data_IF_514117827057
#
_entry.id   IF_514117827057
#
_cell.length_a   1.000
_cell.length_b   1.000
_cell.length_c   1.000
_cell.angle_alpha   90.00
_cell.angle_beta   90.00
_cell.angle_gamma   90.00
#
_symmetry.space_group_name_H-M   'P 1'
#
loop_
_entity.id
_entity.type
_entity.pdbx_description
1 polymer ?
#
# COMPACT_ATOMS: atom_id res chain seq x y z
N UNK A 1 42.09 -10.50 2.26
CA UNK A 1 41.24 -9.95 1.91
C UNK A 1 40.18 -10.54 2.43
N UNK A 2 39.13 -8.92 2.81
CA UNK A 2 37.82 -8.93 3.51
C UNK A 2 36.90 -8.56 2.53
N UNK A 3 35.87 -10.04 2.51
CA UNK A 3 34.61 -9.46 1.75
C UNK A 3 34.02 -8.71 2.73
N UNK A 4 33.47 -7.66 1.78
CA UNK A 4 32.04 -6.52 2.52
C UNK A 4 30.64 -7.12 2.81
N UNK A 5 30.37 -7.09 4.00
CA UNK A 5 29.42 -8.00 5.00
C UNK A 5 28.13 -7.23 5.05
N UNK A 6 27.98 -7.27 3.47
CA UNK A 6 26.49 -6.62 2.68
C UNK A 6 25.76 -7.14 1.45
N UNK A 7 26.13 -8.68 1.37
CA UNK A 7 25.55 -9.46 0.25
C UNK A 7 23.92 -9.92 0.97
N UNK A 8 22.90 -9.23 1.31
CA UNK A 8 21.70 -10.08 1.12
C UNK A 8 21.24 -11.01 0.11
N UNK A 9 21.37 -12.40 0.69
CA UNK A 9 21.40 -13.72 -0.42
C UNK A 9 19.54 -14.19 -0.13
N UNK A 10 18.88 -13.44 -1.39
CA UNK A 10 17.50 -14.10 -1.46
C UNK A 10 17.54 -15.54 -2.38
N UNK A 11 17.21 -16.17 -1.26
CA UNK A 11 16.67 -18.05 -2.19
C UNK A 11 15.85 -17.84 -2.11
N UNK A 12 15.27 -18.37 -3.72
CA UNK A 12 14.11 -18.26 -4.19
C UNK A 12 13.91 -20.16 -4.61
N UNK A 13 13.43 -20.85 -3.67
CA UNK A 13 12.95 -21.94 -4.39
C UNK A 13 12.34 -22.27 -5.18
N UNK A 14 12.16 -22.09 -6.93
CA UNK A 14 11.09 -22.97 -7.40
C UNK A 14 11.01 -24.57 -7.66
N UNK A 15 9.78 -25.21 -7.32
CA UNK A 15 9.31 -25.99 -7.50
C UNK A 15 8.67 -26.01 -9.27
N UNK A 16 9.95 -27.02 -9.92
CA UNK A 16 9.24 -27.66 -11.43
C UNK A 16 8.48 -28.62 -10.80
N UNK A 17 7.07 -29.16 -11.17
CA UNK A 17 6.12 -30.38 -11.46
C UNK A 17 7.55 -31.13 -12.82
N UNK A 18 7.39 -32.17 -12.23
CA UNK A 18 8.23 -33.39 -12.31
C UNK A 18 7.06 -34.01 -14.03
N UNK A 19 8.19 -34.01 -14.83
CA UNK A 19 7.62 -34.73 -16.01
C UNK A 19 7.95 -36.17 -15.99
N UNK A 20 6.95 -36.75 -15.86
CA UNK A 20 6.80 -38.04 -16.02
C UNK A 20 7.94 -38.89 -17.03
N UNK A 21 9.10 -39.19 -16.73
CA UNK A 21 9.31 -40.21 -18.26
C UNK A 21 9.83 -41.79 -17.11
N UNK A 22 9.48 -42.69 -17.54
CA UNK A 22 9.64 -44.18 -17.29
C UNK A 22 11.16 -44.32 -16.29
N UNK A 23 11.02 -44.96 -14.91
CA UNK A 23 12.27 -45.28 -14.45
C UNK A 23 13.53 -44.68 -14.05
N UNK A 24 13.68 -43.66 -14.07
CA UNK A 24 14.87 -42.46 -12.80
C UNK A 24 13.82 -41.03 -12.49
N UNK A 25 14.42 -41.00 -11.22
CA UNK A 25 13.52 -39.86 -10.71
C UNK A 25 14.55 -38.98 -10.48
N UNK A 26 15.12 -37.98 -11.28
CA UNK A 26 16.49 -37.29 -11.33
C UNK A 26 16.08 -36.14 -10.85
N UNK A 27 16.57 -36.11 -9.52
CA UNK A 27 16.22 -34.45 -8.93
C UNK A 27 17.32 -33.96 -9.20
N UNK A 28 17.34 -33.13 -10.62
CA UNK A 28 18.24 -32.09 -10.87
C UNK A 28 17.91 -30.85 -10.00
N UNK A 29 18.41 -30.20 -8.94
CA UNK A 29 18.44 -28.90 -8.37
C UNK A 29 18.93 -27.61 -9.09
N UNK A 30 18.02 -27.06 -9.79
CA UNK A 30 18.62 -25.49 -10.41
C UNK A 30 18.55 -24.66 -9.78
N UNK A 31 19.27 -24.06 -8.40
CA UNK A 31 19.68 -23.23 -7.81
C UNK A 31 20.06 -22.25 -8.86
N UNK A 32 19.11 -21.09 -8.90
CA UNK A 32 18.82 -19.43 -9.83
C UNK A 32 18.84 -18.84 -8.95
N UNK A 33 20.57 -18.26 -9.22
CA UNK A 33 21.10 -16.78 -8.19
C UNK A 33 20.72 -15.75 -8.73
N UNK A 34 19.65 -15.10 -8.58
CA UNK A 34 18.94 -13.91 -9.05
C UNK A 34 20.30 -12.32 -8.04
N UNK A 35 20.92 -12.13 -8.64
CA UNK A 35 21.99 -11.50 -8.23
C UNK A 35 21.18 -10.13 -8.41
N UNK A 36 21.07 -9.30 -7.50
CA UNK A 36 20.70 -7.94 -7.80
C UNK A 36 21.98 -6.94 -7.68
N UNK A 37 21.88 -6.47 -8.82
CA UNK A 37 23.12 -5.26 -8.75
C UNK A 37 22.86 -4.57 -8.08
N UNK A 38 23.27 -4.18 -7.31
CA UNK A 38 23.14 -2.84 -5.83
C UNK A 38 23.81 -1.66 -6.87
N UNK A 39 23.08 -1.08 -7.55
CA UNK A 39 23.34 -0.08 -8.38
C UNK A 39 24.26 0.90 -6.95
N UNK A 40 25.18 1.44 -7.24
CA UNK A 40 26.33 2.24 -6.10
C UNK A 40 25.33 3.42 -6.38
N UNK A 41 25.37 3.71 -5.24
CA UNK A 41 24.76 5.16 -4.65
C UNK A 41 25.16 6.10 -4.65
N UNK A 42 24.82 6.86 -6.40
CA UNK A 42 25.40 8.47 -6.51
C UNK A 42 24.64 9.51 -6.62
N UNK A 43 25.23 10.38 -5.79
CA UNK A 43 25.32 11.31 -4.81
C UNK A 43 25.74 12.80 -5.95
N UNK A 44 24.63 14.11 -5.73
CA UNK A 44 24.67 15.15 -6.59
C UNK A 44 24.22 15.89 -5.93
N UNK A 45 25.31 17.06 -5.75
CA UNK A 45 24.32 18.43 -5.45
C UNK A 45 23.78 19.36 -5.75
N UNK A 46 22.69 19.95 -5.44
CA UNK A 46 21.40 20.18 -6.23
C UNK A 46 21.01 21.41 -5.10
N UNK A 47 20.57 22.64 -6.09
CA UNK A 47 20.19 24.02 -5.61
C UNK A 47 18.26 23.68 -5.11
N UNK A 48 18.05 24.49 -4.21
CA UNK A 48 16.36 24.53 -3.92
C UNK A 48 16.16 26.05 -4.48
N UNK A 49 15.38 25.74 -5.64
CA UNK A 49 14.60 26.55 -6.57
C UNK A 49 13.77 27.40 -5.31
N UNK A 50 13.36 29.01 -5.63
CA UNK A 50 12.82 29.59 -4.46
C UNK A 50 11.96 30.48 -5.64
N UNK A 51 10.65 30.29 -5.57
CA UNK A 51 10.26 31.35 -6.29
C UNK A 51 8.54 31.60 -5.66
N UNK A 52 8.44 32.87 -5.41
CA UNK A 52 7.69 33.38 -4.60
C UNK A 52 5.97 33.54 -5.98
N UNK A 53 5.21 32.78 -5.19
CA UNK A 53 3.57 33.24 -5.89
C UNK A 53 3.10 34.01 -5.38
N UNK A 54 2.36 35.29 -7.01
CA UNK A 54 2.11 36.24 -6.66
C UNK A 54 0.85 35.99 -6.52
N UNK A 55 0.22 36.07 -5.51
CA UNK A 55 -1.56 36.23 -4.98
C UNK A 55 -1.78 37.56 -4.68
N UNK A 56 -3.32 38.23 -5.53
CA UNK A 56 -3.43 39.19 -4.71
C UNK A 56 -4.44 39.05 -3.66
N UNK A 57 -4.18 38.39 -2.52
CA UNK A 57 -4.14 38.37 -1.30
C UNK A 57 -2.93 38.27 -0.31
N UNK A 58 -2.54 39.66 -0.19
CA UNK A 58 -2.13 39.71 0.96
C UNK A 58 -1.15 38.88 2.23
N UNK A 59 -0.55 37.82 1.20
CA UNK A 59 1.10 37.10 2.16
C UNK A 59 1.47 36.50 0.41
N UNK A 60 2.76 36.63 0.32
CA UNK A 60 3.79 36.14 -0.56
C UNK A 60 4.04 34.75 0.27
N UNK A 61 3.43 33.51 -0.50
CA UNK A 61 3.49 32.49 0.13
C UNK A 61 5.13 31.81 -1.07
N UNK A 62 6.06 31.36 -0.63
CA UNK A 62 7.33 30.49 -1.16
C UNK A 62 6.78 28.92 -1.96
N UNK A 63 7.14 29.34 -3.13
CA UNK A 63 6.99 27.85 -3.47
C UNK A 63 8.58 27.16 -3.61
N UNK A 64 8.78 26.02 -3.45
CA UNK A 64 9.99 25.47 -3.12
C UNK A 64 9.96 24.34 -4.28
N UNK A 65 10.86 24.06 -5.30
CA UNK A 65 11.10 22.90 -5.87
C UNK A 65 12.97 22.82 -6.33
N UNK A 66 12.50 21.52 -6.46
CA UNK A 66 14.26 20.30 -6.72
C UNK A 66 14.03 20.27 -8.32
N UNK A 67 15.61 20.36 -9.02
CA UNK A 67 15.71 19.34 -9.97
C UNK A 67 16.00 18.26 -9.83
N UNK A 68 15.24 16.92 -10.65
CA UNK A 68 15.80 15.86 -10.29
C UNK A 68 17.17 15.64 -12.13
N UNK A 69 18.08 14.94 -11.75
CA UNK A 69 18.57 13.97 -13.23
C UNK A 69 17.44 13.59 -14.02
N UNK A 70 17.85 13.63 -15.10
CA UNK A 70 17.09 13.45 -16.26
C UNK A 70 17.15 11.48 -16.29
N UNK A 71 18.12 11.05 -15.75
CA UNK A 71 18.39 9.38 -15.83
C UNK A 71 17.90 8.99 -14.35
N UNK A 72 18.39 10.03 -13.67
CA UNK A 72 17.31 8.95 -12.33
C UNK A 72 15.82 8.87 -12.18
N UNK A 73 15.50 10.11 -13.28
CA UNK A 73 13.84 10.18 -13.23
C UNK A 73 13.34 9.09 -14.38
N UNK A 74 14.09 8.87 -15.59
CA UNK A 74 13.71 7.71 -16.16
C UNK A 74 14.05 5.83 -15.70
N UNK A 75 15.37 5.58 -14.65
CA UNK A 75 15.43 4.89 -13.86
C UNK A 75 14.60 4.55 -12.90
N UNK A 76 13.75 5.43 -12.29
CA UNK A 76 12.56 5.61 -11.57
C UNK A 76 11.47 4.80 -12.39
N UNK A 77 11.44 4.80 -13.62
CA UNK A 77 10.45 4.68 -14.81
C UNK A 77 9.41 6.17 -14.81
N UNK A 78 9.52 7.00 -14.64
CA UNK A 78 8.74 8.09 -14.40
C UNK A 78 8.99 9.19 -15.75
N UNK A 79 7.65 8.73 -16.27
CA UNK A 79 7.50 9.84 -17.74
C UNK A 79 6.38 11.01 -17.58
N UNK A 80 5.86 10.90 -19.02
CA UNK A 80 4.71 11.37 -18.96
C UNK A 80 3.25 11.14 -18.70
N UNK A 81 3.61 9.85 -18.94
CA UNK A 81 2.37 9.05 -18.26
C UNK A 81 2.22 8.74 -16.87
N UNK A 82 3.30 8.31 -16.37
CA UNK A 82 3.65 7.73 -14.94
C UNK A 82 4.48 8.78 -14.03
N UNK A 83 3.89 9.82 -13.67
CA UNK A 83 4.45 11.01 -13.20
C UNK A 83 4.18 11.28 -11.22
N UNK A 84 3.18 10.14 -11.15
CA UNK A 84 2.91 10.50 -9.55
C UNK A 84 4.38 9.69 -9.28
N UNK A 85 4.34 10.49 -7.98
CA UNK A 85 5.60 9.85 -6.71
C UNK A 85 4.61 10.34 -5.51
N UNK A 86 5.54 9.31 -4.63
CA UNK A 86 5.48 9.36 -3.15
C UNK A 86 6.87 10.17 -2.51
N UNK A 87 5.65 11.33 -1.63
CA UNK A 87 7.34 12.07 -0.92
C UNK A 87 7.02 11.38 0.21
N UNK A 88 7.94 11.10 1.38
CA UNK A 88 8.19 10.94 2.80
C UNK A 88 9.05 11.84 3.11
N UNK A 89 8.80 12.71 4.79
CA UNK A 89 9.57 13.36 5.17
C UNK A 89 9.81 12.81 6.44
N UNK A 90 10.87 12.32 7.28
CA UNK A 90 11.46 12.05 8.72
C UNK A 90 12.00 12.84 9.69
N UNK A 91 12.02 14.34 9.29
CA UNK A 91 11.91 15.26 10.38
C UNK A 91 13.24 15.81 9.50
N UNK A 92 14.16 15.03 8.85
CA UNK A 92 15.42 15.62 8.33
C UNK A 92 15.92 15.32 6.91
N UNK A 93 14.93 14.36 6.31
CA UNK A 93 15.23 13.59 4.71
C UNK A 93 14.05 13.70 4.26
N UNK A 94 13.82 14.22 2.92
CA UNK A 94 12.70 13.62 1.91
C UNK A 94 13.42 12.79 1.16
N UNK A 95 12.71 11.79 1.69
CA UNK A 95 12.53 10.35 0.64
C UNK A 95 11.37 10.62 -1.15
N UNK A 96 12.32 10.56 -2.04
CA UNK A 96 11.45 10.45 -3.04
C UNK A 96 11.16 9.00 -4.00
N UNK A 97 10.07 8.43 -4.04
CA UNK A 97 9.56 7.04 -4.60
C UNK A 97 9.15 7.63 -5.77
N UNK A 98 8.34 6.50 -6.79
CA UNK A 98 7.54 6.29 -7.64
C UNK A 98 6.90 5.76 -6.56
N UNK A 99 4.94 6.01 -7.49
CA UNK A 99 3.77 5.59 -6.99
C UNK A 99 3.87 4.11 -7.24
N UNK A 100 3.39 3.52 -6.43
CA UNK A 100 3.13 2.08 -7.04
C UNK A 100 1.92 1.36 -7.69
N UNK A 101 1.63 1.21 -8.84
CA UNK A 101 0.24 0.91 -9.20
C UNK A 101 -0.44 -0.10 -7.57
N UNK A 102 -1.60 -0.10 -7.91
CA UNK A 102 -2.20 -1.54 -6.93
C UNK A 102 -1.68 -2.65 -6.85
N UNK A 103 -1.38 -3.25 -8.18
CA UNK A 103 -0.85 -4.54 -8.07
C UNK A 103 0.72 -4.94 -8.09
N UNK A 104 1.44 -3.96 -8.37
CA UNK A 104 2.94 -3.89 -8.33
C UNK A 104 2.87 -3.34 -6.88
N UNK A 105 2.06 -2.35 -6.02
CA UNK A 105 2.40 -2.36 -4.21
C UNK A 105 1.79 -3.84 -3.66
N UNK A 106 1.18 -4.86 -4.44
CA UNK A 106 0.81 -5.57 -3.71
C UNK A 106 1.97 -6.90 -3.84
N UNK A 107 2.26 -6.91 -5.21
CA UNK A 107 3.33 -7.90 -5.25
C UNK A 107 4.80 -7.42 -4.64
N UNK A 108 5.15 -6.15 -4.21
CA UNK A 108 6.37 -5.83 -3.75
C UNK A 108 6.11 -6.38 -2.10
N UNK A 109 5.38 -5.97 -1.59
CA UNK A 109 4.66 -6.34 -0.11
C UNK A 109 4.41 -7.50 -0.10
N UNK A 110 3.88 -8.53 -0.75
CA UNK A 110 4.14 -9.97 -0.64
C UNK A 110 5.67 -10.64 -0.36
N UNK A 111 6.24 -10.13 -1.27
CA UNK A 111 8.29 -10.43 -1.47
C UNK A 111 8.90 -10.33 -0.08
N UNK A 112 8.55 -9.18 0.27
CA UNK A 112 8.99 -8.36 1.70
C UNK A 112 8.62 -9.60 2.84
N UNK A 113 7.52 -10.29 3.03
CA UNK A 113 6.50 -11.04 4.03
C UNK A 113 6.12 -10.04 5.10
N UNK A 114 5.54 -8.82 4.39
CA UNK A 114 4.93 -8.03 5.52
C UNK A 114 3.05 -8.40 5.40
N UNK A 115 2.62 -8.03 6.82
CA UNK A 115 1.25 -8.52 6.99
C UNK A 115 0.25 -7.14 6.21
N UNK A 116 -0.09 -7.87 5.00
CA UNK A 116 -1.22 -7.32 4.25
C UNK A 116 -2.17 -8.14 4.30
N UNK A 117 -3.58 -7.14 4.44
CA UNK A 117 -4.88 -6.89 4.25
C UNK A 117 -5.44 -6.30 2.90
N UNK A 118 -6.38 -7.42 2.08
CA UNK A 118 -7.15 -7.16 1.11
C UNK A 118 -8.60 -6.61 1.63
N UNK A 119 -8.87 -5.61 1.65
CA UNK A 119 -10.32 -4.91 2.32
C UNK A 119 -11.13 -4.47 0.98
N UNK A 120 -12.17 -5.42 0.52
CA UNK A 120 -12.90 -5.16 -0.91
C UNK A 120 -14.15 -4.33 -0.26
N UNK A 121 -14.25 -3.47 -0.90
CA UNK A 121 -15.68 -2.70 -0.80
C UNK A 121 -16.73 -2.82 -1.75
N UNK A 122 -18.02 -3.22 -1.13
CA UNK A 122 -19.40 -3.68 -2.06
C UNK A 122 -19.63 -2.27 -1.70
N UNK A 123 -20.99 -2.15 -3.12
CA UNK A 123 -22.34 -1.44 -2.64
C UNK A 123 -23.21 -2.47 -3.48
N UNK A 124 -24.59 -3.18 -2.45
CA UNK A 124 -25.67 -3.78 -2.38
C UNK A 124 -24.71 -5.30 -3.09
N UNK A 125 -24.22 -5.18 -4.81
CA UNK A 125 -24.11 -6.08 -5.43
C UNK A 125 -22.77 -6.39 -6.08
N UNK A 126 -22.43 -4.80 -5.90
CA UNK A 126 -21.67 -4.01 -7.07
C UNK A 126 -19.56 -4.02 -6.25
N UNK A 127 -19.22 -4.51 -6.66
CA UNK A 127 -17.54 -4.39 -5.94
C UNK A 127 -17.32 -2.88 -6.82
N UNK A 128 -17.38 -2.47 -5.71
CA UNK A 128 -16.78 -0.61 -5.88
C UNK A 128 -15.74 -0.37 -6.13
N UNK A 129 -14.52 -0.78 -4.75
CA UNK A 129 -13.29 -0.56 -4.54
C UNK A 129 -12.27 -1.56 -4.02
N UNK A 130 -11.11 -1.59 -4.19
CA UNK A 130 -10.18 -2.82 -3.69
C UNK A 130 -9.36 -2.01 -2.49
N UNK A 131 -8.83 -2.29 -1.53
CA UNK A 131 -8.01 -1.36 -0.52
C UNK A 131 -6.76 -2.68 -0.02
N UNK A 132 -5.67 -1.93 -0.72
CA UNK A 132 -4.42 -3.23 0.01
C UNK A 132 -3.92 -2.22 0.53
N UNK A 133 -4.06 -3.12 2.09
CA UNK A 133 -3.05 -1.94 3.49
C UNK A 133 -1.84 -3.09 4.13
N UNK A 134 -0.98 -2.49 3.76
CA UNK A 134 0.42 -2.59 4.64
C UNK A 134 0.21 -2.44 5.83
N UNK A 135 0.32 -3.50 7.10
CA UNK A 135 0.07 -3.39 8.43
C UNK A 135 1.56 -2.87 8.85
N UNK A 136 2.24 -3.34 8.45
CA UNK A 136 3.98 -3.49 9.13
C UNK A 136 4.17 -1.77 8.85
N UNK A 137 4.25 -1.52 7.77
CA UNK A 137 4.94 -0.14 6.73
C UNK A 137 3.81 1.17 7.17
N UNK A 138 2.20 0.73 7.55
CA UNK A 138 1.51 1.91 7.32
C UNK A 138 0.66 2.35 6.32
N UNK A 139 0.85 1.38 5.34
CA UNK A 139 0.64 2.09 4.07
C UNK A 139 -0.54 1.67 3.33
N UNK A 140 -1.12 2.52 2.32
CA UNK A 140 -2.02 1.63 1.49
C UNK A 140 -2.47 2.04 -0.01
N UNK A 141 -2.56 1.20 -0.42
CA UNK A 141 -2.96 1.56 -2.05
C UNK A 141 -4.87 1.09 -2.27
N UNK A 142 -5.07 1.87 -3.10
CA UNK A 142 -6.75 2.18 -3.68
C UNK A 142 -6.32 2.04 -5.15
N UNK A 143 -7.89 0.65 -5.20
CA UNK A 143 -8.05 0.61 -6.29
C UNK A 143 -9.72 1.26 -6.70
N UNK A 144 -10.16 1.84 -7.15
CA UNK A 144 -11.54 2.58 -7.48
C UNK A 144 -11.89 1.79 -8.52
N UNK A 145 -12.67 1.04 -8.81
CA UNK A 145 -13.44 0.03 -9.86
C UNK A 145 -14.83 1.09 -10.46
N UNK A 146 -15.37 2.12 -9.97
CA UNK A 146 -16.59 2.80 -10.00
C UNK A 146 -15.94 4.26 -10.25
N UNK A 147 -16.64 5.16 -10.57
CA UNK A 147 -16.45 6.73 -10.69
C UNK A 147 -17.78 7.01 -9.81
N UNK A 148 -18.79 6.35 -9.54
CA UNK A 148 -19.51 7.14 -8.66
C UNK A 148 -18.61 7.29 -6.78
N UNK A 149 -18.13 8.34 -6.67
CA UNK A 149 -17.71 8.59 -5.59
C UNK A 149 -18.33 8.34 -4.20
N UNK A 150 -19.74 8.49 -4.07
CA UNK A 150 -20.88 8.17 -3.07
C UNK A 150 -20.44 6.89 -2.92
N UNK A 151 -20.18 5.77 -3.53
CA UNK A 151 -19.64 4.51 -3.39
C UNK A 151 -18.45 4.02 -2.75
N UNK A 152 -17.36 5.16 -3.37
CA UNK A 152 -16.02 4.92 -2.80
C UNK A 152 -15.57 4.81 -1.36
N UNK A 153 -14.88 4.17 -0.62
CA UNK A 153 -14.39 4.62 0.70
C UNK A 153 -14.00 5.78 0.83
N UNK A 154 -13.41 6.42 -0.22
CA UNK A 154 -12.82 7.94 0.26
C UNK A 154 -13.06 8.69 -0.01
N UNK A 155 -14.50 8.09 -1.15
CA UNK A 155 -14.93 9.62 -1.72
C UNK A 155 -14.19 10.15 -2.64
N UNK A 156 -13.96 11.59 -2.77
CA UNK A 156 -13.16 12.14 -3.51
C UNK A 156 -12.00 12.18 -3.32
N UNK A 157 -11.19 11.73 -1.92
CA UNK A 157 -10.02 11.70 -1.93
C UNK A 157 -9.01 10.48 -2.65
N UNK A 158 -8.38 11.06 -3.14
CA UNK A 158 -7.30 10.21 -4.82
C UNK A 158 -6.48 10.09 -4.13
N UNK A 159 -5.41 10.32 -2.78
CA UNK A 159 -4.25 9.97 -1.81
C UNK A 159 -4.89 9.76 -0.30
N UNK A 160 -5.84 8.85 0.03
CA UNK A 160 -5.91 8.48 1.27
C UNK A 160 -4.75 7.98 1.97
N UNK A 161 -4.42 8.83 3.22
CA UNK A 161 -3.38 8.34 3.83
C UNK A 161 -3.99 6.83 4.47
N UNK A 162 -3.05 6.47 5.69
CA UNK A 162 -3.12 5.27 6.28
C UNK A 162 -4.15 5.79 7.50
N UNK A 163 -3.90 7.07 8.24
CA UNK A 163 -5.23 7.68 9.37
C UNK A 163 -6.55 7.45 8.38
N UNK A 164 -6.89 7.90 6.95
CA UNK A 164 -8.25 8.23 6.63
C UNK A 164 -8.42 6.64 6.32
N UNK A 165 -7.99 5.41 6.36
CA UNK A 165 -7.87 4.28 6.17
C UNK A 165 -8.69 3.54 7.60
N UNK A 166 -7.73 3.85 8.77
CA UNK A 166 -8.42 3.88 10.23
C UNK A 166 -9.45 4.34 10.37
N UNK A 167 -9.92 5.53 9.79
CA UNK A 167 -11.26 6.27 9.97
C UNK A 167 -12.20 5.74 9.52
N UNK A 168 -11.96 5.29 8.29
CA UNK A 168 -13.12 4.74 7.14
C UNK A 168 -13.49 3.28 8.22
N UNK A 169 -12.67 2.48 8.30
CA UNK A 169 -12.91 0.86 9.27
C UNK A 169 -13.93 1.49 10.20
N UNK A 170 -13.31 2.08 11.15
CA UNK A 170 -13.91 3.08 12.09
C UNK A 170 -15.52 3.00 12.16
N UNK A 171 -15.47 4.03 10.96
CA UNK A 171 -16.89 4.10 10.11
C UNK A 171 -18.25 3.33 10.31
N UNK A 172 -17.04 1.95 9.73
CA UNK A 172 -18.06 0.84 9.05
C UNK A 172 -18.28 0.28 10.68
N UNK A 173 -18.05 0.55 12.01
CA UNK A 173 -18.08 -0.16 13.23
C UNK A 173 -19.19 0.29 13.92
N UNK A 174 -19.74 0.01 15.57
CA UNK A 174 -20.17 0.64 16.10
C UNK A 174 -19.58 1.62 17.07
N UNK A 175 -20.09 2.81 16.84
CA UNK A 175 -19.36 4.33 17.42
C UNK A 175 -18.91 3.45 19.24
N UNK A 176 -17.68 3.85 19.65
CA UNK A 176 -16.82 2.80 20.89
C UNK A 176 -17.86 4.22 22.33
N UNK A 177 -18.45 4.70 22.07
CA UNK A 177 -19.33 5.63 23.00
C UNK A 177 -20.58 5.07 23.09
N UNK A 178 -20.92 4.26 21.94
CA UNK A 178 -22.14 3.77 22.53
C UNK A 178 -22.73 2.61 23.86
N UNK A 179 -23.89 2.81 24.18
CA UNK A 179 -24.08 2.30 25.30
C UNK A 179 -24.28 0.84 24.88
N UNK A 180 -24.13 0.00 26.02
CA UNK A 180 -24.13 -1.52 25.35
C UNK A 180 -23.24 -1.95 24.19
N UNK A 181 -22.15 -1.56 24.01
CA UNK A 181 -20.99 -1.71 23.14
C UNK A 181 -20.44 -3.37 23.76
N UNK A 182 -20.46 -3.00 25.25
CA UNK A 182 -20.04 -4.53 25.51
C UNK A 182 -20.01 -5.95 25.34
N UNK A 183 -22.01 -5.63 25.49
CA UNK A 183 -22.62 -6.85 25.34
C UNK A 183 -23.26 -7.02 23.58
N UNK A 184 -22.59 -5.91 22.83
CA UNK A 184 -22.95 -6.41 21.49
C UNK A 184 -21.71 -7.09 21.47
N UNK A 185 -20.15 -6.48 21.70
CA UNK A 185 -18.75 -7.21 21.71
C UNK A 185 -18.77 -8.70 21.60
N UNK A 186 -19.27 -9.00 22.61
CA UNK A 186 -20.02 -10.29 23.58
C UNK A 186 -20.70 -11.00 22.04
N UNK A 187 -22.21 -10.61 22.19
CA UNK A 187 -22.68 -10.99 20.94
C UNK A 187 -21.94 -11.62 19.70
N UNK A 188 -21.43 -10.91 19.18
CA UNK A 188 -20.62 -10.90 18.39
C UNK A 188 -19.78 -11.78 18.19
N UNK A 189 -18.67 -12.46 19.47
CA UNK A 189 -17.86 -12.70 19.78
C UNK A 189 -16.37 -12.38 19.03
N UNK A 190 -16.49 -10.80 19.71
CA UNK A 190 -15.55 -10.25 19.85
C UNK A 190 -14.90 -9.81 21.58
N UNK A 191 -13.78 -9.79 21.76
CA UNK A 191 -13.10 -9.45 23.41
C UNK A 191 -12.95 -8.08 23.13
N UNK A 192 -12.70 -7.25 22.45
CA UNK A 192 -12.46 -6.47 22.41
C UNK A 192 -12.58 -5.28 20.88
N UNK A 193 -12.92 -3.40 21.47
CA UNK A 193 -12.90 -3.03 20.48
C UNK A 193 -12.04 -2.75 19.20
N UNK A 194 -12.07 -3.75 18.47
CA UNK A 194 -11.02 -3.99 17.50
C UNK A 194 -12.19 -3.69 15.96
N UNK A 195 -11.80 -2.77 14.81
CA UNK A 195 -12.43 -2.49 14.11
C UNK A 195 -12.54 -3.72 12.78
N UNK A 196 -10.92 -4.21 12.64
CA UNK A 196 -10.98 -5.82 11.39
C UNK A 196 -11.62 -6.59 12.45
N UNK A 197 -11.93 -6.42 13.59
CA UNK A 197 -12.06 -7.78 13.82
C UNK A 197 -13.87 -7.66 13.89
N UNK A 198 -14.51 -6.47 14.04
CA UNK A 198 -15.81 -6.40 13.99
C UNK A 198 -16.19 -6.80 12.80
N UNK A 199 -15.64 -5.96 11.78
CA UNK A 199 -15.74 -6.11 10.30
C UNK A 199 -15.89 -7.50 9.78
N UNK A 200 -14.73 -8.02 10.02
CA UNK A 200 -14.89 -9.41 9.80
C UNK A 200 -15.92 -10.50 10.55
N UNK A 201 -16.81 -10.22 11.61
CA UNK A 201 -18.14 -10.31 11.61
C UNK A 201 -19.23 -10.08 10.76
N UNK A 202 -19.16 -8.63 11.01
CA UNK A 202 -20.07 -7.93 10.62
C UNK A 202 -20.27 -7.79 9.23
N UNK A 203 -19.13 -8.17 8.39
CA UNK A 203 -19.29 -7.15 7.35
C UNK A 203 -19.47 -5.53 7.00
N UNK A 204 -18.91 -4.94 8.37
CA UNK A 204 -19.07 -3.55 7.73
C UNK A 204 -20.70 -3.27 7.85
N UNK A 205 -21.55 -3.75 7.43
CA UNK A 205 -23.25 -3.60 7.58
C UNK A 205 -23.49 -2.52 8.43
N UNK A 206 -23.66 -1.50 7.24
CA UNK A 206 -24.81 -0.33 8.52
C UNK A 206 -25.96 -0.66 8.24
N UNK A 207 -27.17 0.04 9.02
CA UNK A 207 -28.32 0.09 8.45
C UNK A 207 -28.89 1.04 7.52
N UNK A 208 -27.97 2.03 7.60
CA UNK A 208 -27.80 3.15 6.86
C UNK A 208 -27.64 3.05 5.64
N UNK A 209 -27.04 2.14 4.90
CA UNK A 209 -26.98 2.05 3.40
C UNK A 209 -26.24 0.61 2.96
N UNK A 210 -26.05 0.47 1.93
CA UNK A 210 -26.35 -1.08 0.94
C UNK A 210 -24.34 -1.19 0.88
N UNK A 211 -24.04 -0.84 1.73
CA UNK A 211 -22.15 -1.02 1.59
C UNK A 211 -21.72 -2.03 2.59
N UNK A 212 -21.24 -2.99 2.54
CA UNK A 212 -20.36 -4.10 3.35
C UNK A 212 -19.03 -4.41 2.73
N UNK A 213 -18.34 -4.89 3.11
CA UNK A 213 -16.56 -5.21 3.76
C UNK A 213 -16.79 -6.67 3.54
N UNK A 214 -15.25 -6.74 2.38
CA UNK A 214 -14.72 -8.21 2.98
C UNK A 214 -13.59 -7.88 3.28
N UNK A 215 -12.75 -9.28 4.27
CA UNK A 215 -10.81 -8.88 4.50
C UNK A 215 -10.63 -10.29 4.34
N UNK A 216 -9.62 -9.95 3.79
CA UNK A 216 -8.90 -11.31 3.66
C UNK A 216 -7.08 -11.07 3.69
N UNK A 217 -6.77 -11.51 4.26
CA UNK A 217 -5.66 -11.73 5.27
C UNK A 217 -4.51 -12.08 3.57
N UNK A 218 -3.74 -11.21 2.82
CA UNK A 218 -2.49 -12.08 2.02
C UNK A 218 -1.53 -12.02 2.42
N UNK A 219 -1.04 -13.61 2.48
CA UNK A 219 0.15 -14.17 3.30
C UNK A 219 1.03 -14.45 1.74
#
# INVERSE_FOLDING_TARGET
MHLPIDMLLFLQLNFFNPVERKNYIDYSYRIVYTIREVNPLETRTGNLIISTSGGTAGGSANNYKISLPSTWVKEMGLDTENRQMELSFDGTSITITRKLSFSEFLEANRQTGHKLLLVSCHSVSLLCARIAADETTKKIRVENLVSDFLKLPFGNNQNPSWEDYLHFLESRCIPRTRAGLREYLETIGVDHYDPLEIIRKTQGRMAEDGTWLTVEELT
#
